data_IF_509458448374
#
_entry.id   IF_509458448374
#
_cell.length_a   1.000
_cell.length_b   1.000
_cell.length_c   1.000
_cell.angle_alpha   90.00
_cell.angle_beta   90.00
_cell.angle_gamma   90.00
#
_symmetry.space_group_name_H-M   'P 1'
#
loop_
_entity.id
_entity.type
_entity.pdbx_description
1 polymer ?
#
# COMPACT_ATOMS: atom_id res chain seq x y z
N UNK A 1 17.87 -5.57 3.20
CA UNK A 1 17.47 -4.35 3.28
C UNK A 1 18.29 -2.90 2.67
N UNK A 2 19.12 -3.61 1.65
CA UNK A 2 20.07 -2.38 0.63
C UNK A 2 19.53 -2.17 -0.09
N UNK A 3 17.88 -2.72 -0.55
CA UNK A 3 16.62 -2.62 -1.16
C UNK A 3 16.24 -1.16 -1.05
N UNK A 4 15.60 -1.08 0.49
CA UNK A 4 15.03 0.36 0.88
C UNK A 4 15.80 1.37 0.62
N UNK A 5 17.22 0.96 0.79
CA UNK A 5 17.97 2.32 1.59
C UNK A 5 18.85 2.92 -0.34
N UNK A 6 18.80 1.79 -1.59
CA UNK A 6 18.52 1.90 -2.54
C UNK A 6 16.99 3.21 -3.22
N UNK A 7 16.37 2.96 -2.79
CA UNK A 7 14.59 3.53 -2.92
C UNK A 7 14.96 4.74 -2.32
N UNK A 8 15.05 4.83 -0.87
CA UNK A 8 15.28 6.40 -0.50
C UNK A 8 16.34 7.43 -0.85
N UNK A 9 17.54 6.71 -1.43
CA UNK A 9 18.41 7.37 -2.05
C UNK A 9 18.51 7.67 -3.66
N UNK A 10 17.72 6.83 -4.43
CA UNK A 10 17.19 7.22 -5.47
C UNK A 10 16.06 8.86 -5.32
N UNK A 11 15.38 7.97 -4.55
CA UNK A 11 14.51 9.53 -4.26
C UNK A 11 14.50 10.49 -4.02
N UNK A 12 15.91 10.67 -3.02
CA UNK A 12 16.46 12.46 -2.99
C UNK A 12 17.20 12.30 -3.99
N UNK A 13 17.52 12.19 -4.66
CA UNK A 13 18.50 12.19 -5.66
C UNK A 13 17.63 12.89 -6.93
N UNK A 14 16.67 12.25 -6.66
CA UNK A 14 15.26 12.83 -7.94
C UNK A 14 14.26 13.83 -7.30
N UNK A 15 14.58 14.45 -6.17
CA UNK A 15 14.15 15.21 -5.42
C UNK A 15 12.38 15.45 -4.84
N UNK A 16 12.70 14.10 -4.55
CA UNK A 16 11.83 13.77 -3.62
C UNK A 16 11.70 14.01 -2.12
N UNK A 17 10.89 14.57 -1.83
CA UNK A 17 10.60 15.16 -0.40
C UNK A 17 10.53 14.70 0.59
N UNK A 18 8.76 14.35 -0.28
CA UNK A 18 7.73 13.18 0.77
C UNK A 18 7.35 11.98 0.32
N UNK A 19 8.54 11.13 1.47
CA UNK A 19 7.71 9.52 1.26
C UNK A 19 7.27 9.09 1.89
N UNK A 20 5.90 8.28 1.39
CA UNK A 20 4.57 7.80 1.37
C UNK A 20 4.84 6.12 1.34
N UNK A 21 4.53 5.47 2.29
CA UNK A 21 4.53 3.49 1.92
C UNK A 21 3.33 3.31 1.64
N UNK A 22 2.82 2.21 0.85
CA UNK A 22 1.80 1.54 0.89
C UNK A 22 1.27 0.17 0.72
N UNK A 23 0.65 -0.50 1.19
CA UNK A 23 0.81 -2.08 2.25
C UNK A 23 -0.52 -2.71 1.22
N UNK A 24 0.11 -3.59 0.03
CA UNK A 24 -0.79 -4.78 -0.38
C UNK A 24 -1.10 -5.71 0.59
N UNK A 25 -1.93 -5.81 1.61
CA UNK A 25 -2.01 -6.93 2.42
C UNK A 25 -2.89 -7.79 2.38
N UNK A 26 -2.05 -8.91 2.10
CA UNK A 26 -2.15 -10.23 1.92
C UNK A 26 -3.23 -11.25 3.27
N UNK A 27 -4.13 -11.92 2.96
CA UNK A 27 -4.42 -12.82 3.79
C UNK A 27 -4.17 -14.46 3.57
N UNK A 28 -4.73 -15.32 4.04
CA UNK A 28 -4.68 -16.87 4.01
C UNK A 28 -5.19 -17.31 2.29
N UNK A 29 -6.32 -16.96 1.94
CA UNK A 29 -6.54 -16.92 0.60
C UNK A 29 -6.03 -15.87 -0.40
N UNK A 30 -5.04 -15.54 -0.13
CA UNK A 30 -4.38 -14.49 -1.18
C UNK A 30 -5.49 -13.12 -1.27
N UNK A 31 -6.36 -12.75 -0.61
CA UNK A 31 -7.22 -11.48 -1.10
C UNK A 31 -6.30 -10.27 -0.52
N UNK A 32 -6.85 -9.41 -1.01
CA UNK A 32 -6.40 -8.01 -0.38
C UNK A 32 -7.15 -7.32 0.18
N UNK A 33 -6.82 -6.53 0.91
CA UNK A 33 -7.39 -5.35 2.09
C UNK A 33 -7.61 -4.49 1.25
N UNK A 34 -8.60 -4.19 0.87
CA UNK A 34 -9.10 -2.54 0.39
C UNK A 34 -9.74 -1.43 1.54
N UNK A 35 -9.58 -0.33 1.31
CA UNK A 35 -10.34 0.51 2.51
C UNK A 35 -11.46 1.27 1.30
N UNK A 36 -12.75 1.98 2.21
CA UNK A 36 -12.72 2.66 1.64
C UNK A 36 -13.23 4.24 2.24
N UNK A 37 -12.59 5.34 1.22
CA UNK A 37 -12.96 6.70 2.41
C UNK A 37 -13.96 7.22 2.18
N UNK A 38 -14.19 7.93 3.43
CA UNK A 38 -15.60 8.20 3.87
C UNK A 38 -16.32 9.32 2.74
N UNK A 39 -17.10 9.12 2.36
CA UNK A 39 -17.97 10.18 1.28
C UNK A 39 -17.57 11.84 1.57
N UNK A 40 -17.71 12.11 2.96
CA UNK A 40 -17.42 13.44 3.20
C UNK A 40 -16.23 13.32 3.33
N UNK A 41 -14.75 12.94 3.20
CA UNK A 41 -13.90 13.30 2.76
C UNK A 41 -13.11 13.87 1.32
N UNK A 42 -12.05 13.82 1.33
CA UNK A 42 -11.67 14.79 0.03
C UNK A 42 -11.15 12.94 -0.55
N UNK A 43 -11.88 13.22 -1.88
CA UNK A 43 -12.14 12.15 -2.67
C UNK A 43 -12.62 11.32 -2.45
N UNK A 44 -13.60 11.48 -1.67
CA UNK A 44 -14.74 10.31 -0.71
C UNK A 44 -15.30 9.39 -1.62
N UNK A 45 -15.26 8.38 -1.21
CA UNK A 45 -16.05 6.90 -2.19
C UNK A 45 -15.10 6.83 -2.51
N UNK A 46 -14.01 7.11 -2.96
CA UNK A 46 -12.55 5.93 -3.47
C UNK A 46 -12.15 5.34 -2.87
N UNK A 47 -11.86 3.61 -3.24
CA UNK A 47 -11.24 2.50 -2.45
C UNK A 47 -9.49 2.85 -2.70
N UNK A 48 -8.64 2.35 -1.72
CA UNK A 48 -7.55 2.44 -1.80
C UNK A 48 -6.79 1.65 -0.73
N UNK A 49 -5.62 1.45 -0.80
CA UNK A 49 -4.63 0.59 -0.12
C UNK A 49 -4.68 1.06 1.14
N UNK A 50 -3.93 0.89 2.06
CA UNK A 50 -3.55 1.02 3.49
C UNK A 50 -2.00 1.74 3.28
N UNK A 51 -1.86 3.45 3.03
CA UNK A 51 -0.91 4.10 3.21
C UNK A 51 -1.05 4.94 4.20
N UNK A 52 0.24 6.01 4.25
CA UNK A 52 0.53 6.61 4.77
C UNK A 52 1.87 7.47 4.61
N UNK A 53 2.42 9.04 5.20
CA UNK A 53 3.69 9.23 5.58
C UNK A 53 4.69 8.60 5.84
N UNK A 54 6.02 8.43 5.60
CA UNK A 54 6.79 7.91 6.79
C UNK A 54 7.35 9.25 7.71
N UNK A 55 8.07 8.91 8.80
CA UNK A 55 7.99 9.98 9.70
C UNK A 55 9.55 10.38 9.77
N UNK A 56 9.77 11.50 10.49
CA UNK A 56 11.52 11.21 10.19
C UNK A 56 12.17 10.32 11.03
N UNK A 57 13.26 9.66 10.70
CA UNK A 57 13.89 9.18 11.69
C UNK A 57 13.24 7.36 11.12
N UNK A 58 12.11 7.08 10.47
CA UNK A 58 11.76 6.12 10.38
C UNK A 58 12.29 5.32 9.05
N UNK A 59 12.55 4.44 8.69
CA UNK A 59 13.10 3.46 7.72
C UNK A 59 11.95 2.73 7.27
N UNK A 60 11.89 2.32 5.88
CA UNK A 60 10.49 2.10 5.29
C UNK A 60 9.83 0.77 6.04
N UNK A 61 10.58 -0.05 7.47
CA UNK A 61 9.75 -1.51 7.82
C UNK A 61 9.09 -0.64 8.61
N UNK A 62 9.87 0.41 9.57
CA UNK A 62 9.52 1.09 10.33
C UNK A 62 7.81 1.71 9.72
N UNK A 63 7.72 2.21 8.96
CA UNK A 63 7.16 2.89 8.46
C UNK A 63 5.56 2.32 8.27
N UNK A 64 5.92 0.95 7.35
CA UNK A 64 4.92 0.30 6.71
C UNK A 64 4.08 -0.43 8.60
N UNK A 65 5.27 -1.21 9.77
CA UNK A 65 4.34 -1.51 10.58
C UNK A 65 3.66 -0.72 11.31
N UNK A 66 4.07 0.70 11.58
CA UNK A 66 3.20 1.71 12.10
C UNK A 66 2.29 1.85 11.03
N UNK A 67 2.00 2.34 10.11
CA UNK A 67 1.00 2.77 9.22
C UNK A 67 0.04 1.50 9.15
N UNK A 68 0.45 0.52 9.12
CA UNK A 68 -0.24 -0.68 8.85
C UNK A 68 -1.31 -0.97 10.19
N UNK A 69 -0.64 -0.74 11.58
CA UNK A 69 -1.47 -0.96 12.48
C UNK A 69 -2.06 0.74 12.89
N UNK A 70 -1.46 1.44 12.73
CA UNK A 70 -3.06 2.59 12.93
C UNK A 70 -3.89 2.37 11.88
N UNK A 71 -3.53 2.24 10.63
CA UNK A 71 -5.11 2.45 9.87
C UNK A 71 -6.08 1.29 9.95
N UNK A 72 -5.23 -0.37 10.34
CA UNK A 72 -5.94 -1.33 10.38
C UNK A 72 -6.05 -2.45 11.83
N UNK A 73 -5.15 -1.46 12.52
CA UNK A 73 -5.11 -2.47 13.68
C UNK A 73 -4.02 -3.81 13.66
N UNK A 74 -3.98 -4.09 12.59
CA UNK A 74 -3.44 -5.67 11.94
C UNK A 74 -1.37 -5.20 12.44
N UNK A 75 -0.89 -6.25 12.34
CA UNK A 75 0.49 -6.75 12.78
C UNK A 75 0.98 -7.25 11.60
N UNK A 76 1.90 -6.61 10.92
CA UNK A 76 2.62 -7.09 9.93
C UNK A 76 3.92 -8.21 10.49
N UNK A 77 3.68 -9.28 9.51
CA UNK A 77 4.24 -10.22 10.07
C UNK A 77 5.97 -10.39 9.47
N UNK A 78 5.47 -10.33 7.70
CA UNK A 78 6.27 -9.95 6.88
C UNK A 78 6.27 -8.67 5.92
N UNK A 79 7.71 -8.77 5.22
CA UNK A 79 7.28 -8.00 4.00
C UNK A 79 7.70 -8.63 2.68
N UNK A 80 6.60 -9.10 2.32
CA UNK A 80 6.89 -10.26 0.91
C UNK A 80 7.90 -9.57 -0.09
N UNK A 81 7.56 -8.64 -0.47
CA UNK A 81 8.18 -7.86 -1.47
C UNK A 81 7.69 -6.68 -2.00
N UNK A 82 8.92 -6.18 -2.64
CA UNK A 82 8.48 -4.10 -3.11
C UNK A 82 7.73 -4.55 -4.50
N UNK A 83 7.15 -3.68 -4.50
CA UNK A 83 6.17 -3.73 -5.91
C UNK A 83 6.02 -3.30 -7.09
N UNK A 84 6.19 -1.12 -6.48
CA UNK A 84 6.39 -0.34 -7.69
C UNK A 84 6.33 1.08 -6.74
N UNK A 85 6.51 2.13 -7.44
CA UNK A 85 6.53 3.16 -6.85
C UNK A 85 5.61 4.32 -7.86
N UNK A 86 5.18 5.61 -7.49
CA UNK A 86 4.86 6.40 -8.53
C UNK A 86 5.18 8.04 -7.42
N UNK A 87 4.78 8.74 -7.74
CA UNK A 87 4.88 10.03 -7.83
C UNK A 87 4.05 11.07 -8.23
N UNK A 88 3.94 11.49 -6.66
CA UNK A 88 2.79 13.01 -7.26
C UNK A 88 3.22 13.90 -6.50
N UNK A 89 2.08 14.68 -6.51
CA UNK A 89 2.45 16.27 -6.31
C UNK A 89 1.44 15.98 -4.89
N UNK A 90 1.87 16.28 -3.82
CA UNK A 90 1.41 16.53 -2.44
C UNK A 90 0.16 17.89 -2.31
N UNK A 91 -1.21 17.36 -1.33
CA UNK A 91 -2.02 18.78 -1.32
C UNK A 91 -0.79 20.14 -0.37
N UNK A 92 0.50 19.84 0.19
CA UNK A 92 1.22 21.02 0.08
C UNK A 92 1.95 21.46 -0.94
N UNK A 93 2.20 21.01 -2.02
CA UNK A 93 3.12 20.83 -2.98
C UNK A 93 3.91 20.72 -3.09
N UNK A 94 4.56 19.58 -2.21
CA UNK A 94 5.62 18.67 -2.11
C UNK A 94 5.93 17.39 -3.37
N UNK A 95 6.86 17.50 -3.51
CA UNK A 95 6.94 16.53 -4.86
C UNK A 95 7.54 14.89 -3.79
N UNK A 96 6.11 14.21 -3.91
CA UNK A 96 6.42 13.14 -3.00
C UNK A 96 6.07 11.19 -4.19
N UNK A 97 6.67 10.45 -3.10
CA UNK A 97 6.63 8.90 -4.07
C UNK A 97 6.41 7.93 -3.00
N UNK A 98 5.37 7.16 -3.24
CA UNK A 98 4.60 5.91 -2.75
C UNK A 98 5.35 5.06 -3.16
N UNK A 99 5.50 4.04 -2.41
CA UNK A 99 6.20 3.28 -2.05
C UNK A 99 5.50 1.60 -1.84
N UNK A 100 4.91 0.74 -2.61
CA UNK A 100 4.38 0.18 -2.32
C UNK A 100 4.71 -1.16 -2.49
N UNK A 101 4.58 -2.06 -1.03
CA UNK A 101 4.84 -3.49 -1.27
C UNK A 101 4.01 -4.39 -0.70
N UNK A 102 4.28 -5.49 -1.29
CA UNK A 102 3.34 -6.93 -0.56
C UNK A 102 3.69 -7.37 0.80
N UNK A 103 2.95 -7.07 1.79
CA UNK A 103 2.94 -7.85 3.30
C UNK A 103 1.70 -8.87 4.05
N UNK A 104 2.64 -9.46 4.49
CA UNK A 104 2.02 -10.63 5.37
C UNK A 104 1.65 -9.89 6.68
N UNK A 105 0.49 -10.59 7.18
CA UNK A 105 0.02 -10.06 9.05
C UNK A 105 -0.03 -11.94 9.68
N UNK A 106 0.43 -10.95 10.79
CA UNK A 106 0.19 -12.35 11.98
C UNK A 106 -1.47 -12.70 12.12
N UNK A 107 -2.39 -12.03 11.89
CA UNK A 107 -3.32 -12.69 11.53
C UNK A 107 -4.62 -11.53 11.42
N UNK A 108 -5.37 -11.57 10.59
CA UNK A 108 -6.30 -11.13 9.67
C UNK A 108 -7.64 -10.92 10.65
N UNK A 109 -7.61 -11.44 11.87
CA UNK A 109 -8.71 -10.89 12.69
C UNK A 109 -8.83 -9.29 13.55
N UNK A 110 -10.11 -8.79 13.52
CA UNK A 110 -9.83 -7.66 14.25
C UNK A 110 -9.16 -6.01 13.40
N UNK A 111 -9.64 -6.28 12.72
CA UNK A 111 -9.30 -5.38 11.83
C UNK A 111 -10.12 -3.83 12.63
N UNK A 112 -9.77 -2.95 12.45
CA UNK A 112 -10.27 -1.86 13.03
C UNK A 112 -9.89 -0.70 12.64
N UNK A 113 -10.69 0.03 12.02
CA UNK A 113 -10.57 1.41 11.19
C UNK A 113 -10.62 2.79 12.01
N UNK A 114 -9.75 3.31 11.42
CA UNK A 114 -9.60 4.81 12.06
C UNK A 114 -10.34 5.52 11.30
N UNK A 115 -9.32 5.82 10.00
CA UNK A 115 -10.12 7.32 8.96
C UNK A 115 -10.91 6.40 7.82
N UNK A 116 -11.01 5.28 7.72
CA UNK A 116 -11.58 4.70 6.49
C UNK A 116 -13.15 4.20 7.20
N UNK A 117 -14.16 4.02 6.34
CA UNK A 117 -15.57 3.59 7.03
C UNK A 117 -15.81 2.84 6.30
N UNK A 118 -15.10 1.82 5.41
CA UNK A 118 -15.50 0.59 5.61
C UNK A 118 -13.92 -0.36 4.58
N UNK A 119 -14.71 -1.58 4.99
CA UNK A 119 -12.94 -2.64 4.25
C UNK A 119 -13.75 -3.54 3.69
N UNK A 120 -13.04 -4.60 2.62
CA UNK A 120 -13.13 -5.67 2.24
C UNK A 120 -12.32 -6.41 1.86
N UNK A 121 -11.91 -7.61 1.70
CA UNK A 121 -11.14 -8.31 1.49
C UNK A 121 -11.71 -8.76 -0.15
N UNK A 122 -10.42 -8.71 -0.74
CA UNK A 122 -11.26 -8.73 -2.64
C UNK A 122 -9.57 -9.92 -2.97
N UNK A 123 -10.94 -10.74 -4.16
CA UNK A 123 -9.46 -11.75 -4.73
C UNK A 123 -8.54 -10.47 -6.04
N UNK A 124 -7.72 -10.89 -6.03
CA UNK A 124 -7.04 -9.97 -6.73
C UNK A 124 -7.61 -9.49 -8.47
N UNK A 125 -8.33 -10.37 -8.92
CA UNK A 125 -9.28 -10.23 -10.06
C UNK A 125 -9.98 -9.26 -9.56
N UNK A 126 -10.58 -9.14 -8.35
CA UNK A 126 -11.73 -8.17 -8.04
C UNK A 126 -11.86 -6.81 -7.70
N UNK A 127 -10.44 -7.04 -6.77
CA UNK A 127 -9.33 -5.45 -6.88
C UNK A 127 -9.38 -4.89 -8.29
N UNK A 128 -8.76 -5.48 -8.76
CA UNK A 128 -7.78 -5.09 -10.72
C UNK A 128 -9.30 -4.20 -11.24
N UNK A 129 -10.24 -5.07 -10.85
CA UNK A 129 -11.40 -4.97 -11.76
C UNK A 129 -12.74 -3.57 -11.01
N UNK A 130 -11.72 -2.85 -9.84
CA UNK A 130 -13.06 -2.64 -9.22
C UNK A 130 -12.62 -0.90 -9.29
N UNK A 131 -13.91 -0.30 -10.04
CA UNK A 131 -13.69 0.97 -10.49
C UNK A 131 -13.68 2.29 -9.66
N UNK A 132 -13.46 1.83 -8.20
CA UNK A 132 -13.68 2.59 -7.04
C UNK A 132 -12.28 3.20 -6.75
N UNK A 133 -11.09 2.22 -7.34
CA UNK A 133 -9.86 2.38 -7.17
C UNK A 133 -9.15 3.37 -8.21
N UNK A 134 -7.89 4.07 -7.93
CA UNK A 134 -7.22 5.07 -8.64
C UNK A 134 -6.51 4.21 -9.84
N UNK A 135 -6.21 4.71 -11.12
CA UNK A 135 -4.95 4.17 -11.29
C UNK A 135 -3.97 3.35 -11.23
N UNK A 136 -3.49 4.63 -10.36
CA UNK A 136 -1.78 4.19 -9.57
C UNK A 136 -2.25 3.40 -8.47
N UNK A 137 -2.82 2.58 -7.91
CA UNK A 137 -3.13 1.39 -7.20
C UNK A 137 -3.72 0.43 -8.48
N UNK A 138 -4.30 0.94 -9.47
CA UNK A 138 -4.44 -0.62 -10.56
C UNK A 138 -3.44 -0.87 -10.79
N UNK A 139 -2.77 0.07 -10.96
CA UNK A 139 -1.09 -0.51 -11.92
C UNK A 139 -0.49 -1.20 -11.18
N UNK A 140 -0.29 -0.94 -9.46
CA UNK A 140 0.58 -1.88 -8.54
C UNK A 140 -0.36 -2.92 -8.67
N UNK A 141 -1.45 -3.05 -8.95
CA UNK A 141 -2.37 -4.71 -8.38
C UNK A 141 -1.78 -5.30 -9.86
N UNK A 142 -1.84 -4.99 -11.21
CA UNK A 142 -1.40 -5.42 -12.07
C UNK A 142 -0.41 -5.92 -11.80
N UNK A 143 1.02 -4.82 -11.37
CA UNK A 143 2.63 -5.57 -11.12
C UNK A 143 2.48 -6.87 -10.05
N UNK A 144 1.64 -6.55 -9.53
CA UNK A 144 1.49 -7.54 -8.46
C UNK A 144 1.24 -8.75 -9.13
N UNK A 145 0.06 -8.89 -9.38
CA UNK A 145 -0.74 -9.74 -10.05
C UNK A 145 0.36 -10.61 -11.36
N UNK A 146 1.19 -10.02 -12.21
CA UNK A 146 2.12 -10.73 -13.47
C UNK A 146 3.06 -11.55 -12.57
N UNK A 147 4.06 -10.75 -11.70
CA UNK A 147 5.12 -11.34 -10.41
C UNK A 147 4.67 -12.21 -10.09
N UNK A 148 3.51 -12.28 -9.02
CA UNK A 148 3.53 -13.01 -7.92
C UNK A 148 2.14 -14.13 -8.08
N UNK A 149 1.13 -13.92 -8.98
CA UNK A 149 0.20 -14.81 -9.59
C UNK A 149 0.28 -15.10 -10.43
N UNK A 150 0.73 -14.52 -11.54
CA UNK A 150 1.16 -15.26 -13.02
C UNK A 150 1.96 -15.63 -12.72
N UNK A 151 2.85 -15.48 -12.59
CA UNK A 151 4.17 -16.16 -12.42
C UNK A 151 4.57 -17.24 -12.20
N UNK A 152 3.84 -17.42 -10.95
CA UNK A 152 3.58 -19.05 -9.90
C UNK A 152 3.05 -19.92 -10.96
N UNK A 153 1.92 -19.72 -11.91
CA UNK A 153 0.87 -20.32 -12.89
C UNK A 153 2.12 -21.38 -13.79
N UNK A 154 3.13 -20.21 -14.33
CA UNK A 154 3.57 -20.72 -15.77
C UNK A 154 5.12 -21.69 -15.27
N UNK A 155 5.41 -22.16 -13.48
CA UNK A 155 6.63 -22.50 -13.17
C UNK A 155 5.59 -23.67 -12.65
#
# INVERSE_FOLDING_TARGET
MKIYDLLMEKGKEEGIIKNVIGAIILNEKQEILIMSRKEEDFMGGIDELPSGNMENGENIFEALVREVKEETNLDIENIKSYINSFDYISGSGKKARQFNFAVTVKSTENVILTEHDNYKWLSIEDARNNLKITDEVKYALEIYNFNFVKGEKID
#
